data_IF_069542680727
#
_entry.id   IF_069542680727
#
_cell.length_a   1.000
_cell.length_b   1.000
_cell.length_c   1.000
_cell.angle_alpha   90.00
_cell.angle_beta   90.00
_cell.angle_gamma   90.00
#
_symmetry.space_group_name_H-M   'P 1'
#
loop_
_entity.id
_entity.type
_entity.pdbx_description
1 polymer ?
#
# COMPACT_ATOMS: atom_id res chain seq x y z
N UNK A 1 48.14 2.46 72.00
CA UNK A 1 48.72 1.14 71.13
C UNK A 1 47.99 1.59 70.09
N UNK A 2 48.52 1.86 68.43
CA UNK A 2 48.16 1.98 67.14
C UNK A 2 47.48 1.33 66.59
N UNK A 3 46.08 1.68 65.52
CA UNK A 3 46.31 1.47 63.86
C UNK A 3 45.28 2.14 63.50
N UNK A 4 46.17 2.89 62.05
CA UNK A 4 44.86 3.68 61.27
C UNK A 4 44.04 2.33 60.12
N UNK A 5 42.91 2.90 59.45
CA UNK A 5 43.16 2.73 57.86
C UNK A 5 42.16 3.01 57.17
N UNK A 6 42.17 3.52 56.28
CA UNK A 6 41.42 4.52 54.99
C UNK A 6 40.49 3.50 54.47
N UNK A 7 39.59 4.12 53.69
CA UNK A 7 39.38 4.13 52.42
C UNK A 7 38.09 5.37 51.66
N UNK A 8 38.50 6.04 50.97
CA UNK A 8 37.61 6.90 50.16
C UNK A 8 37.60 6.27 48.49
N UNK A 9 36.10 6.19 48.33
CA UNK A 9 35.41 6.16 46.78
C UNK A 9 34.46 6.56 46.67
N UNK A 10 34.58 7.69 46.20
CA UNK A 10 34.61 8.08 44.71
C UNK A 10 33.33 8.18 43.91
N UNK A 11 32.38 9.21 43.44
CA UNK A 11 31.35 9.69 42.12
C UNK A 11 30.38 8.66 42.07
N UNK A 12 29.42 9.56 42.49
CA UNK A 12 28.00 9.30 41.38
C UNK A 12 27.99 9.70 40.50
N UNK A 13 28.39 9.17 39.07
CA UNK A 13 27.82 9.17 37.77
C UNK A 13 26.34 10.16 37.08
N UNK A 14 26.79 10.70 36.45
CA UNK A 14 25.80 11.61 35.56
C UNK A 14 25.09 10.11 35.22
N UNK A 15 24.36 9.77 34.96
CA UNK A 15 23.54 9.05 34.21
C UNK A 15 22.80 9.89 32.91
N UNK A 16 23.49 9.69 31.88
CA UNK A 16 22.77 10.22 30.68
C UNK A 16 22.15 9.46 30.14
N UNK A 17 20.92 9.79 29.78
CA UNK A 17 19.29 9.33 29.68
C UNK A 17 19.49 9.08 28.15
N UNK A 18 20.04 8.39 26.96
CA UNK A 18 19.58 8.17 25.69
C UNK A 18 18.33 8.02 25.57
N UNK A 19 17.36 8.62 24.65
CA UNK A 19 16.03 8.39 24.41
C UNK A 19 16.38 7.66 23.66
N UNK A 20 15.88 6.17 23.11
CA UNK A 20 16.20 5.77 22.05
C UNK A 20 14.45 5.94 21.09
N UNK A 21 15.14 6.57 19.70
CA UNK A 21 13.85 7.11 19.37
C UNK A 21 13.28 5.41 18.66
N UNK A 22 11.95 5.09 19.20
CA UNK A 22 11.68 4.08 18.25
C UNK A 22 11.18 4.35 17.36
N UNK A 23 11.76 4.38 16.27
CA UNK A 23 11.42 3.91 14.75
C UNK A 23 9.86 3.29 14.62
N UNK A 24 8.83 3.90 14.66
CA UNK A 24 7.40 3.39 14.44
C UNK A 24 7.85 2.36 13.72
N UNK A 25 6.87 1.16 13.17
CA UNK A 25 6.90 0.27 12.09
C UNK A 25 6.16 0.87 10.94
N UNK A 26 6.29 2.00 9.72
CA UNK A 26 5.37 2.22 8.78
C UNK A 26 4.57 1.08 9.06
N UNK A 27 3.16 0.45 9.32
CA UNK A 27 2.39 0.08 8.59
C UNK A 27 1.81 0.63 7.47
N UNK A 28 2.32 -0.06 6.62
CA UNK A 28 1.64 0.84 4.90
C UNK A 28 0.26 -0.33 4.83
N UNK A 29 -0.28 1.02 5.18
CA UNK A 29 -1.68 0.51 5.20
C UNK A 29 -2.95 0.50 4.13
N UNK A 30 -3.24 -0.81 4.18
CA UNK A 30 -4.10 -1.33 2.36
C UNK A 30 -4.95 -0.01 2.41
N UNK A 31 -4.81 0.55 1.33
CA UNK A 31 -6.02 1.67 0.80
C UNK A 31 -7.08 1.62 0.12
N UNK A 32 -8.39 1.99 0.17
CA UNK A 32 -9.86 1.69 -0.48
C UNK A 32 -9.29 2.52 -1.79
N UNK A 33 -9.77 2.36 -2.51
CA UNK A 33 -10.00 3.17 -3.75
C UNK A 33 -11.45 2.62 -4.99
N UNK A 34 -11.91 3.43 -5.39
CA UNK A 34 -13.27 3.48 -6.67
C UNK A 34 -12.38 2.49 -7.61
N UNK A 35 -13.48 1.70 -8.39
CA UNK A 35 -13.08 1.23 -10.06
C UNK A 35 -12.44 2.00 -10.61
N UNK A 36 -12.82 3.19 -10.45
CA UNK A 36 -12.24 4.44 -11.44
C UNK A 36 -10.86 4.98 -11.07
N UNK A 37 -10.48 5.01 -10.11
CA UNK A 37 -9.04 5.14 -9.36
C UNK A 37 -8.28 3.82 -9.57
N UNK A 38 -8.65 2.60 -8.97
CA UNK A 38 -7.81 1.20 -9.53
C UNK A 38 -7.41 1.49 -11.27
N UNK A 39 -8.71 1.67 -12.02
CA UNK A 39 -8.34 1.56 -13.54
C UNK A 39 -6.90 2.50 -13.19
N UNK A 40 -7.52 3.88 -13.06
CA UNK A 40 -6.23 5.18 -13.15
C UNK A 40 -4.89 4.80 -12.66
N UNK A 41 -4.85 4.22 -11.99
CA UNK A 41 -3.68 3.67 -10.77
C UNK A 41 -2.85 2.71 -11.72
N UNK A 42 -3.65 1.25 -12.17
CA UNK A 42 -3.26 0.74 -12.44
C UNK A 42 -2.82 0.74 -13.93
N UNK A 43 -3.27 1.61 -14.49
CA UNK A 43 -3.13 2.00 -16.27
C UNK A 43 -3.11 3.50 -16.56
N UNK A 44 -2.43 4.01 -16.48
CA UNK A 44 -2.34 6.11 -16.19
C UNK A 44 -3.46 6.66 -17.07
N UNK A 45 -4.41 6.76 -16.81
CA UNK A 45 -5.29 7.96 -17.82
C UNK A 45 -6.44 6.68 -18.16
N UNK A 46 -6.51 5.37 -17.57
CA UNK A 46 -7.51 4.24 -18.10
C UNK A 46 -8.70 4.73 -17.19
N UNK A 47 -9.87 4.15 -17.63
CA UNK A 47 -11.28 4.32 -17.25
C UNK A 47 -11.65 2.65 -17.65
N UNK A 48 -12.47 2.43 -16.46
CA UNK A 48 -13.33 1.17 -16.45
C UNK A 48 -14.35 1.00 -17.51
N UNK A 49 -14.05 -0.09 -18.40
CA UNK A 49 -15.49 -0.27 -19.70
C UNK A 49 -15.84 -1.85 -19.38
N UNK A 50 -17.09 -1.58 -19.16
CA UNK A 50 -17.92 -3.15 -19.46
C UNK A 50 -17.72 -3.64 -21.28
N UNK A 51 -16.68 -4.65 -20.82
CA UNK A 51 -16.63 -5.24 -22.40
C UNK A 51 -17.44 -6.59 -22.50
N UNK A 52 -17.65 -7.04 -21.17
CA UNK A 52 -17.93 -8.61 -21.60
C UNK A 52 -18.59 -8.75 -19.65
N UNK A 53 -18.65 -10.14 -19.49
CA UNK A 53 -19.13 -9.94 -17.86
C UNK A 53 -18.62 -9.41 -16.56
N UNK A 54 -16.97 -9.26 -17.08
CA UNK A 54 -16.17 -8.22 -16.15
C UNK A 54 -15.54 -6.99 -16.67
N UNK A 55 -15.47 -5.66 -16.06
CA UNK A 55 -14.81 -4.91 -16.18
C UNK A 55 -13.52 -4.83 -16.86
N UNK A 56 -12.85 -4.35 -17.61
CA UNK A 56 -11.24 -4.16 -18.26
C UNK A 56 -11.40 -2.47 -18.12
N UNK A 57 -9.88 -2.09 -17.58
CA UNK A 57 -9.17 -0.69 -17.62
C UNK A 57 -9.18 -0.47 -18.92
N UNK A 58 -9.57 0.93 -19.50
CA UNK A 58 -9.45 1.30 -21.02
C UNK A 58 -8.79 2.40 -21.43
N UNK A 59 -7.70 2.76 -21.96
CA UNK A 59 -7.33 4.39 -22.78
C UNK A 59 -8.66 4.74 -23.23
N UNK A 60 -9.02 5.89 -23.12
CA UNK A 60 -10.41 6.40 -23.49
C UNK A 60 -10.02 6.96 -24.68
N UNK A 61 -8.94 7.72 -25.37
CA UNK A 61 -8.21 8.28 -26.54
C UNK A 61 -7.99 6.90 -27.65
N UNK A 62 -7.72 5.64 -26.77
CA UNK A 62 -7.83 4.51 -27.83
C UNK A 62 -8.95 3.78 -27.74
N UNK A 63 -10.08 3.76 -26.63
CA UNK A 63 -11.70 3.43 -27.25
C UNK A 63 -11.97 3.99 -27.98
N UNK A 64 -12.36 5.64 -27.57
CA UNK A 64 -12.62 6.38 -29.28
C UNK A 64 -12.60 6.22 -30.22
N UNK A 65 -10.98 5.84 -30.60
CA UNK A 65 -10.79 5.73 -32.13
C UNK A 65 -10.76 4.18 -32.89
N UNK A 66 -10.65 3.23 -31.11
CA UNK A 66 -11.02 1.62 -32.37
C UNK A 66 -11.98 1.13 -31.58
N UNK A 67 -12.52 1.79 -30.74
CA UNK A 67 -13.96 0.42 -29.96
C UNK A 67 -13.33 -0.27 -29.48
N UNK A 68 -14.07 -1.10 -28.95
CA UNK A 68 -13.34 -3.19 -28.24
C UNK A 68 -12.03 -3.07 -28.91
N UNK A 69 -11.14 -3.33 -28.22
CA UNK A 69 -10.09 -4.06 -28.96
C UNK A 69 -9.91 -5.45 -27.89
N UNK A 70 -10.13 -6.46 -29.23
CA UNK A 70 -9.94 -7.53 -28.71
C UNK A 70 -8.49 -8.35 -28.01
N UNK A 71 -8.46 -9.01 -26.95
CA UNK A 71 -7.50 -9.17 -26.12
C UNK A 71 -7.86 -8.02 -24.82
N UNK A 72 -8.33 -7.46 -24.39
CA UNK A 72 -8.31 -6.89 -23.03
C UNK A 72 -8.75 -7.61 -22.17
N UNK A 73 -7.61 -7.43 -21.12
CA UNK A 73 -7.93 -8.15 -19.74
C UNK A 73 -8.73 -7.91 -19.27
N UNK A 74 -8.86 -8.87 -18.20
CA UNK A 74 -10.49 -8.16 -17.15
C UNK A 74 -9.39 -7.56 -15.98
N UNK A 75 -9.94 -6.68 -15.79
CA UNK A 75 -9.79 -5.81 -14.18
C UNK A 75 -9.11 -6.23 -13.52
N UNK A 76 -9.83 -7.81 -13.22
CA UNK A 76 -9.31 -8.49 -11.82
C UNK A 76 -7.89 -9.13 -12.14
N UNK A 77 -7.51 -8.90 -13.20
CA UNK A 77 -6.09 -10.05 -13.51
C UNK A 77 -5.28 -9.14 -13.92
N UNK A 78 -5.49 -7.95 -14.30
CA UNK A 78 -5.13 -6.98 -14.21
C UNK A 78 -4.67 -6.53 -13.00
N UNK A 79 -5.52 -5.98 -11.91
CA UNK A 79 -4.66 -5.66 -10.67
C UNK A 79 -4.23 -6.14 -10.23
N UNK A 80 -4.29 -7.63 -10.35
CA UNK A 80 -3.76 -8.99 -9.18
C UNK A 80 -2.25 -8.95 -10.49
N UNK A 81 -2.07 -8.72 -11.31
CA UNK A 81 -0.65 -8.20 -11.77
C UNK A 81 0.33 -7.11 -11.76
N UNK A 82 -0.42 -6.04 -11.25
CA UNK A 82 -0.06 -4.72 -10.82
C UNK A 82 0.06 -4.54 -9.48
N UNK A 83 -0.91 -5.19 -8.62
CA UNK A 83 -1.05 -5.02 -7.28
C UNK A 83 -1.14 -6.23 -6.58
N UNK A 84 -0.15 -7.38 -6.20
CA UNK A 84 -0.40 -8.02 -5.73
C UNK A 84 -0.94 -8.34 -4.57
N UNK A 85 -2.21 -9.44 -4.87
CA UNK A 85 -3.02 -9.19 -3.39
C UNK A 85 -4.43 -8.03 -3.16
N UNK A 86 -4.31 -7.20 -4.45
CA UNK A 86 -5.82 -6.36 -4.75
C UNK A 86 -6.70 -7.24 -4.63
N UNK A 87 -8.09 -6.84 -4.23
CA UNK A 87 -9.44 -7.47 -4.08
C UNK A 87 -10.31 -6.69 -4.37
N UNK A 88 -11.45 -7.03 -4.39
CA UNK A 88 -12.34 -5.67 -4.38
C UNK A 88 -13.79 -6.15 -3.21
N UNK A 89 -13.66 -5.03 -2.43
CA UNK A 89 -14.40 -4.84 -0.98
C UNK A 89 -15.95 -5.64 -1.19
N UNK A 90 -16.77 -5.99 -2.27
CA UNK A 90 -17.92 -6.61 -2.62
C UNK A 90 -17.51 -7.76 -4.00
N UNK A 91 -17.03 -9.08 -4.09
CA UNK A 91 -16.59 -9.44 -5.04
C UNK A 91 -17.95 -9.72 -6.29
N UNK A 92 -18.88 -9.70 -5.61
CA UNK A 92 -20.24 -9.93 -6.41
C UNK A 92 -20.58 -8.90 -7.27
N UNK A 93 -20.38 -7.74 -6.94
CA UNK A 93 -20.15 -6.44 -7.43
C UNK A 93 -18.98 -5.98 -8.59
N UNK A 94 -18.94 -6.11 -9.66
CA UNK A 94 -17.88 -5.54 -10.55
C UNK A 94 -17.68 -4.46 -10.72
N UNK A 95 -18.44 -3.30 -9.74
CA UNK A 95 -18.47 -1.52 -9.93
C UNK A 95 -17.74 -1.57 -7.96
N UNK A 96 -17.67 -2.34 -7.34
CA UNK A 96 -17.30 -2.37 -5.69
C UNK A 96 -15.57 -1.70 -6.06
N UNK A 97 -15.23 -1.25 -5.03
CA UNK A 97 -14.07 -0.45 -4.54
C UNK A 97 -13.12 -1.64 -4.48
N UNK A 98 -12.13 -1.43 -4.82
CA UNK A 98 -10.82 -2.18 -4.55
C UNK A 98 -9.96 -1.79 -3.21
N UNK A 99 -9.47 -2.71 -2.51
CA UNK A 99 -8.22 -2.73 -1.45
C UNK A 99 -7.22 -3.09 -2.08
N UNK A 100 -6.03 -2.16 -2.06
CA UNK A 100 -5.02 -1.80 -2.18
C UNK A 100 -4.09 -2.11 -1.94
N UNK A 101 -3.22 -3.33 -1.50
CA UNK A 101 -1.98 -3.21 -0.58
C UNK A 101 -0.96 -2.25 -0.92
N UNK A 102 -0.20 -1.84 0.17
CA UNK A 102 0.83 -0.61 -0.22
C UNK A 102 2.32 -1.92 0.04
#
# INVERSE_FOLDING_TARGET
MTLFSWTVKTFAGVAVSSTAVVLAPIVHADHTVTATQACGEALPGSIPVQLTFELSCQDPEVWKRQGTLPGTEAMPALMARVFPGAYRVNPANRWSDWVIPD
#
